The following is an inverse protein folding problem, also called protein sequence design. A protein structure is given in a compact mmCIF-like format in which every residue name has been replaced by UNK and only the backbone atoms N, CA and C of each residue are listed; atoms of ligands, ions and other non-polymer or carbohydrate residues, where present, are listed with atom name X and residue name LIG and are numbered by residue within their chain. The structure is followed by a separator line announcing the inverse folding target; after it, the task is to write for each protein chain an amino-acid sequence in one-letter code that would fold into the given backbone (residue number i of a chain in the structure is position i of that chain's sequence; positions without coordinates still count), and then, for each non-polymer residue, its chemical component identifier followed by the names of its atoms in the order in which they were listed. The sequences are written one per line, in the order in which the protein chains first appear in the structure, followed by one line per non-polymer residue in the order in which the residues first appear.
data_IF_289747972906
#
_entry.id   IF_289747972906
#
_cell.length_a   1.000
_cell.length_b   1.000
_cell.length_c   1.000
_cell.angle_alpha   90.00
_cell.angle_beta   90.00
_cell.angle_gamma   90.00
#
_symmetry.space_group_name_H-M   'P 1'
#
loop_
_entity.id
_entity.type
_entity.pdbx_description
1 polymer ?
#
# COMPACT_ATOMS: atom_id res chain seq x y z
N UNK A 1 -13.52 -11.46 -5.53
CA UNK A 1 -12.43 -12.03 -6.02
C UNK A 1 -11.54 -11.42 -5.29
N UNK A 2 -10.60 -11.43 -4.44
CA UNK A 2 -9.58 -10.81 -3.85
C UNK A 2 -7.97 -10.93 -4.28
N UNK A 3 -7.59 -10.56 -5.50
CA UNK A 3 -6.57 -10.37 -5.72
C UNK A 3 -5.64 -9.33 -5.98
N UNK A 4 -4.82 -8.93 -5.21
CA UNK A 4 -3.92 -8.17 -4.77
C UNK A 4 -2.80 -8.31 -3.85
N UNK A 5 -3.04 -9.48 -3.21
CA UNK A 5 -1.96 -9.63 -1.86
C UNK A 5 -0.99 -10.28 -2.50
N UNK A 6 -0.41 -11.08 -3.36
CA UNK A 6 0.48 -11.73 -3.58
C UNK A 6 2.17 -11.44 -4.05
N UNK A 7 2.32 -10.02 -4.05
CA UNK A 7 3.63 -9.99 -3.86
C UNK A 7 3.69 -8.03 -2.64
N UNK A 8 2.85 -7.63 -1.94
CA UNK A 8 2.88 -6.89 -1.01
C UNK A 8 2.49 -7.83 0.48
N UNK A 9 4.35 -7.28 0.92
CA UNK A 9 4.22 -8.46 2.42
C UNK A 9 3.64 -7.62 3.78
N UNK A 10 3.22 -8.34 4.28
CA UNK A 10 2.93 -7.90 5.89
C UNK A 10 3.12 -6.50 6.63
N UNK A 11 4.91 -6.75 6.60
CA UNK A 11 5.22 -5.85 7.21
C UNK A 11 5.06 -3.90 6.47
N UNK A 12 4.95 -4.44 5.21
CA UNK A 12 4.81 -3.12 4.23
C UNK A 12 2.99 -2.74 4.44
N UNK A 13 2.17 -3.78 4.62
CA UNK A 13 0.42 -3.47 4.92
C UNK A 13 0.45 -3.12 6.54
N UNK A 14 1.24 -3.23 7.43
CA UNK A 14 1.38 -2.66 8.69
C UNK A 14 1.70 -0.86 8.77
N UNK A 15 2.45 -0.97 7.47
CA UNK A 15 3.40 0.29 7.31
C UNK A 15 2.75 1.35 6.65
N UNK A 16 1.34 0.70 6.17
CA UNK A 16 0.41 1.24 4.97
C UNK A 16 -0.89 1.92 6.30
N UNK A 17 -1.21 0.92 6.92
CA UNK A 17 -2.41 0.91 7.66
C UNK A 17 -1.68 2.54 8.76
N UNK A 18 -0.63 2.46 8.96
CA UNK A 18 -0.17 3.71 9.73
C UNK A 18 0.25 4.88 9.32
N UNK A 19 0.31 4.87 7.95
CA UNK A 19 0.56 5.76 7.36
C UNK A 19 -0.59 6.91 7.12
N UNK A 20 -1.53 5.55 6.70
CA UNK A 20 -2.98 5.99 6.07
C UNK A 20 -4.03 6.70 7.63
N UNK A 21 -3.68 5.87 8.44
CA UNK A 21 -4.50 6.05 9.73
C UNK A 21 -5.41 5.22 9.14
N UNK A 22 -5.29 3.97 8.84
CA UNK A 22 -6.58 3.27 8.68
C UNK A 22 -6.19 1.63 9.11
N UNK A 23 -7.47 0.73 9.32
CA UNK A 23 -7.24 -0.66 9.48
C UNK A 23 -6.56 -1.29 8.60
N UNK A 24 -5.88 -2.62 8.64
CA UNK A 24 -5.45 -3.34 7.38
C UNK A 24 -6.53 -3.80 6.57
N UNK A 25 -7.68 -4.44 7.48
CA UNK A 25 -8.93 -4.84 6.76
C UNK A 25 -9.61 -4.09 5.75
N UNK A 26 -9.27 -2.37 6.37
CA UNK A 26 -9.92 -1.18 5.37
C UNK A 26 -9.20 -0.65 4.10
N UNK A 27 -7.66 -1.88 3.96
CA UNK A 27 -7.00 -1.19 2.93
C UNK A 27 -7.36 -1.70 1.47
N UNK A 28 -7.20 -1.49 0.52
CA UNK A 28 -6.99 -2.11 -0.64
C UNK A 28 -5.65 -1.85 -1.20
N UNK A 29 -5.08 -2.83 -1.45
CA UNK A 29 -3.66 -3.11 -2.39
C UNK A 29 -4.22 -3.25 -3.63
N UNK A 30 -3.84 -1.98 -4.68
CA UNK A 30 -3.78 -2.46 -5.94
C UNK A 30 -2.16 -2.38 -6.68
N UNK A 31 -1.88 -3.68 -7.60
CA UNK A 31 -0.27 -3.35 -7.88
C UNK A 31 -0.37 -2.89 -9.65
N UNK A 32 0.12 -1.45 -9.29
CA UNK A 32 0.47 -0.42 -10.40
C UNK A 32 1.46 -0.91 -11.54
N UNK A 33 2.40 -2.05 -11.30
CA UNK A 33 3.47 -1.87 -12.20
C UNK A 33 4.71 -2.72 -11.44
N UNK A 34 6.00 -2.82 -12.20
CA UNK A 34 7.16 -3.74 -11.52
C UNK A 34 7.46 -3.25 -10.30
N UNK A 35 7.09 -3.74 -9.41
CA UNK A 35 7.36 -3.24 -7.79
C UNK A 35 6.73 -2.03 -7.18
N UNK A 36 5.64 -1.78 -8.34
CA UNK A 36 4.78 -0.64 -7.80
C UNK A 36 3.39 -1.25 -7.20
N UNK A 37 3.16 -0.31 -6.04
CA UNK A 37 1.85 -1.08 -5.46
C UNK A 37 1.42 0.27 -5.22
N UNK A 38 -0.14 0.94 -5.74
CA UNK A 38 -1.03 1.41 -4.65
C UNK A 38 -1.87 1.10 -3.41
N UNK A 39 -1.91 2.03 -2.03
CA UNK A 39 -2.83 1.22 -1.62
C UNK A 39 -3.69 2.82 -1.07
N UNK A 40 -5.03 2.29 -0.97
CA UNK A 40 -6.08 3.24 -0.55
C UNK A 40 -6.58 2.66 0.29
N UNK A 41 -7.36 3.75 1.29
CA UNK A 41 -8.46 2.99 2.30
C UNK A 41 -8.60 4.37 3.56
N UNK A 42 -9.65 4.53 3.83
CA UNK A 42 -9.94 6.08 4.89
C UNK A 42 -9.88 6.65 4.23
N UNK A 43 -10.28 7.30 2.96
CA UNK A 43 -10.39 8.01 2.47
C UNK A 43 -8.84 9.15 2.18
N UNK A 44 -7.59 7.51 2.21
CA UNK A 44 -6.53 8.36 1.49
C UNK A 44 -6.03 7.07 0.98
N UNK A 45 -4.78 8.13 0.43
CA UNK A 45 -4.31 6.94 -0.63
C UNK A 45 -2.54 6.92 -0.85
N UNK A 46 -2.15 6.24 -1.32
CA UNK A 46 -0.31 6.08 -0.80
C UNK A 46 0.37 5.24 -1.95
N UNK A 47 1.45 5.54 -2.50
CA UNK A 47 1.79 4.74 -3.54
C UNK A 47 3.62 3.87 -3.00
N UNK A 48 3.60 3.07 -2.74
CA UNK A 48 4.87 2.06 -2.32
C UNK A 48 5.95 1.45 -3.49
N UNK A 49 6.72 1.14 -3.47
CA UNK A 49 8.07 0.41 -4.60
C UNK A 49 8.62 -0.15 -3.93
N UNK A 50 8.98 -1.33 -4.33
CA UNK A 50 9.30 -2.31 -4.24
C UNK A 50 11.35 -2.20 -4.60
N UNK A 51 11.80 -1.71 -3.54
CA UNK A 51 13.26 -1.70 -3.88
C UNK A 51 13.85 -2.54 -3.30
N UNK A 52 14.63 -3.60 -4.06
CA UNK A 52 15.49 -4.90 -3.11
C UNK A 52 14.33 -5.70 -2.77
N UNK A 53 14.41 -5.94 -1.65
CA UNK A 53 13.37 -6.52 -0.99
C UNK A 53 12.72 -5.31 0.59
N UNK A 54 12.80 -4.59 0.20
CA UNK A 54 12.44 -3.62 1.06
C UNK A 54 11.05 -2.30 0.54
N UNK A 55 10.03 -1.90 1.21
CA UNK A 55 9.21 -1.39 0.09
C UNK A 55 9.13 0.18 0.92
N UNK A 56 9.55 0.89 0.12
CA UNK A 56 9.28 2.65 -0.20
C UNK A 56 8.18 3.28 0.06
N UNK A 57 7.71 4.20 0.83
CA UNK A 57 6.11 5.33 0.34
C UNK A 57 7.39 5.96 -0.80
N UNK A 58 6.68 6.02 -2.01
CA UNK A 58 6.91 6.78 -3.20
C UNK A 58 6.08 8.11 -3.77
N UNK A 59 5.44 8.39 -2.71
CA UNK A 59 4.02 9.27 -3.33
C UNK A 59 3.94 9.85 -1.48
N UNK A 60 3.54 11.32 -1.95
CA UNK A 60 3.02 12.18 -0.48
C UNK A 60 1.93 11.46 -0.08
N UNK A 61 1.07 11.53 1.09
CA UNK A 61 -0.41 11.12 1.26
C UNK A 61 -1.82 12.22 0.72
N UNK A 62 -2.08 11.03 0.02
CA UNK A 62 -3.27 12.06 -0.62
C UNK A 62 -4.71 11.80 0.09
N UNK A 63 -5.74 12.58 0.86
CA UNK A 63 -6.62 12.59 1.22
C UNK A 63 -7.60 13.37 0.07
N UNK A 64 -8.62 12.65 -0.35
CA UNK A 64 -9.76 12.89 -1.29
C UNK A 64 -11.27 13.37 -0.27
#
# INVERSE_FOLDING_TARGET
MAGSLNHFNHSALNRAAFDLDCETENLKVTRLGSGTYGVSGCGKKAVYVLVGSKYFRNSEITGE
#
